data_IF_469212282536
#
_entry.id   IF_469212282536
#
_cell.length_a   1.000
_cell.length_b   1.000
_cell.length_c   1.000
_cell.angle_alpha   90.00
_cell.angle_beta   90.00
_cell.angle_gamma   90.00
#
_symmetry.space_group_name_H-M   'P 1'
#
loop_
_entity.id
_entity.type
_entity.pdbx_description
1 polymer ?
#
# COMPACT_ATOMS: atom_id res chain seq x y z
N UNK A 1 -39.64 50.03 19.91
CA UNK A 1 -38.52 50.29 19.31
C UNK A 1 -37.49 50.17 20.35
N UNK A 2 -35.97 48.96 20.20
CA UNK A 2 -35.80 48.94 18.64
C UNK A 2 -35.48 47.72 18.59
N UNK A 3 -35.23 46.19 18.10
CA UNK A 3 -34.95 45.29 17.71
C UNK A 3 -33.72 45.38 17.51
N UNK A 4 -32.64 44.79 17.91
CA UNK A 4 -31.04 44.41 17.52
C UNK A 4 -31.13 42.81 17.29
N UNK A 5 -31.39 43.05 16.17
CA UNK A 5 -31.38 41.75 15.20
C UNK A 5 -29.25 41.83 15.64
N UNK A 6 -28.83 40.40 16.10
CA UNK A 6 -27.86 40.46 16.33
C UNK A 6 -27.57 39.16 15.57
N UNK A 7 -27.39 39.37 14.04
CA UNK A 7 -27.21 38.27 13.06
C UNK A 7 -25.86 38.10 13.18
N UNK A 8 -25.46 37.26 13.84
CA UNK A 8 -23.95 36.21 13.79
C UNK A 8 -23.89 37.13 12.02
N UNK A 9 -22.11 37.61 12.39
CA UNK A 9 -21.70 37.92 11.53
C UNK A 9 -20.34 36.67 11.14
N UNK A 10 -21.09 35.29 10.38
CA UNK A 10 -20.54 34.41 10.48
C UNK A 10 -18.92 34.89 9.77
N UNK A 11 -18.13 34.34 10.27
CA UNK A 11 -16.94 34.75 9.53
C UNK A 11 -16.50 33.84 8.17
N UNK A 12 -16.26 34.61 7.15
CA UNK A 12 -16.12 34.08 5.52
C UNK A 12 -15.31 33.43 5.69
N UNK A 13 -14.20 32.91 6.02
CA UNK A 13 -13.75 31.92 6.46
C UNK A 13 -14.38 30.50 6.49
N UNK A 14 -15.45 30.62 7.21
CA UNK A 14 -16.55 29.41 7.89
C UNK A 14 -17.01 29.00 6.68
N UNK A 15 -17.40 29.71 5.92
CA UNK A 15 -18.27 29.26 4.72
C UNK A 15 -16.98 29.02 3.24
N UNK A 16 -16.12 29.48 3.38
CA UNK A 16 -14.87 28.66 2.62
C UNK A 16 -14.41 27.21 3.11
N UNK A 17 -14.27 27.46 4.42
CA UNK A 17 -14.04 25.69 4.83
C UNK A 17 -15.37 24.81 5.01
N UNK A 18 -16.12 25.22 5.16
CA UNK A 18 -17.61 24.42 4.59
C UNK A 18 -17.21 23.83 3.23
N UNK A 19 -16.96 24.90 2.37
CA UNK A 19 -17.73 24.58 1.35
C UNK A 19 -16.23 23.68 0.31
N UNK A 20 -14.40 23.85 0.88
CA UNK A 20 -13.79 23.14 1.01
C UNK A 20 -13.69 21.64 1.38
N UNK A 21 -14.24 21.82 2.94
CA UNK A 21 -14.53 20.57 3.39
C UNK A 21 -16.12 19.69 2.50
N UNK A 22 -17.05 20.19 1.99
CA UNK A 22 -17.95 19.55 1.02
C UNK A 22 -17.32 19.09 0.21
N UNK A 23 -15.92 19.99 -0.77
CA UNK A 23 -15.63 19.73 -2.08
C UNK A 23 -14.92 18.24 -1.84
N UNK A 24 -13.80 18.14 -0.59
CA UNK A 24 -13.25 16.92 -0.47
C UNK A 24 -14.23 16.00 0.29
N UNK A 25 -14.69 16.30 0.91
CA UNK A 25 -16.12 15.51 1.57
C UNK A 25 -16.39 14.52 1.16
N UNK A 26 -16.73 15.12 -0.63
CA UNK A 26 -17.74 14.48 -1.78
C UNK A 26 -16.43 13.51 -2.59
N UNK A 27 -15.37 13.43 -2.09
CA UNK A 27 -14.74 12.56 -2.68
C UNK A 27 -13.71 11.79 -1.42
N UNK A 28 -14.48 11.52 -0.28
CA UNK A 28 -13.91 10.22 0.68
C UNK A 28 -15.34 9.32 0.85
N UNK A 29 -14.48 7.49 1.18
CA UNK A 29 -15.41 7.26 1.19
C UNK A 29 -15.22 6.24 2.72
N UNK A 30 -16.11 6.45 3.35
CA UNK A 30 -15.33 5.80 4.51
C UNK A 30 -16.65 4.39 4.68
N UNK A 31 -15.84 3.57 5.01
CA UNK A 31 -15.77 2.04 5.38
C UNK A 31 -15.68 1.51 6.81
N UNK A 32 -16.93 1.19 7.08
CA UNK A 32 -16.58 0.36 8.86
C UNK A 32 -17.80 -0.31 8.94
N UNK A 33 -17.32 -1.42 9.98
CA UNK A 33 -18.26 -2.35 9.96
C UNK A 33 -18.39 -3.27 8.86
N UNK A 34 -18.02 -2.95 8.03
CA UNK A 34 -18.31 -3.61 6.35
C UNK A 34 -17.49 -4.51 5.38
N UNK A 35 -18.29 -5.50 4.94
CA UNK A 35 -17.31 -6.31 3.76
C UNK A 35 -18.15 -5.67 2.30
N UNK A 36 -16.95 -5.09 1.65
CA UNK A 36 -16.83 -4.62 -0.03
C UNK A 36 -15.85 -5.28 -0.74
N UNK A 37 -16.64 -4.98 -2.09
CA UNK A 37 -16.09 -6.00 -3.38
C UNK A 37 -15.01 -4.72 -3.71
N UNK A 38 -15.31 -3.82 -4.05
CA UNK A 38 -14.45 -2.61 -4.51
C UNK A 38 -14.97 -1.41 -3.88
N UNK A 39 -13.87 -0.71 -3.61
CA UNK A 39 -13.75 0.90 -3.36
C UNK A 39 -12.54 1.83 -4.08
N UNK A 40 -13.31 2.78 -4.63
CA UNK A 40 -12.60 3.82 -5.28
C UNK A 40 -12.80 5.35 -5.04
N UNK A 41 -11.80 5.70 -4.79
CA UNK A 41 -12.20 6.89 -4.32
C UNK A 41 -11.08 8.28 -3.87
N UNK A 42 -11.18 9.18 -4.14
CA UNK A 42 -10.18 10.06 -3.45
C UNK A 42 -9.29 9.87 -2.64
N UNK A 43 -9.78 9.83 -1.25
CA UNK A 43 -9.60 9.44 0.04
C UNK A 43 -10.54 8.22 0.63
N UNK A 44 -9.90 7.15 0.92
CA UNK A 44 -10.75 6.18 1.74
C UNK A 44 -10.17 5.93 2.89
N UNK A 45 -11.50 5.47 3.98
CA UNK A 45 -11.37 5.20 5.38
C UNK A 45 -11.82 3.63 5.59
N UNK A 46 -10.90 3.18 6.29
CA UNK A 46 -11.75 1.94 6.39
C UNK A 46 -11.55 1.48 7.83
N UNK A 47 -12.41 0.98 8.77
CA UNK A 47 -12.01 0.69 9.88
C UNK A 47 -12.78 -0.41 10.36
N UNK A 48 -12.61 -1.33 11.39
CA UNK A 48 -13.13 -2.83 11.42
C UNK A 48 -13.40 -3.40 10.00
N UNK A 49 -13.12 -3.34 8.97
CA UNK A 49 -13.71 -4.02 7.67
C UNK A 49 -12.72 -4.49 6.78
N UNK A 50 -13.03 -5.08 5.81
CA UNK A 50 -12.73 -6.00 4.56
C UNK A 50 -12.74 -5.38 2.47
N UNK A 51 -12.09 -5.25 2.31
CA UNK A 51 -12.01 -4.80 1.22
C UNK A 51 -11.72 -5.81 -0.18
N UNK A 52 -12.17 -6.46 -0.91
CA UNK A 52 -11.51 -7.00 -1.65
C UNK A 52 -10.78 -6.22 -2.87
N UNK A 53 -10.87 -4.78 -3.33
CA UNK A 53 -9.88 -4.14 -3.46
C UNK A 53 -10.36 -2.34 -2.90
N UNK A 54 -8.71 -1.99 -3.16
CA UNK A 54 -9.13 -0.34 -2.82
C UNK A 54 -7.95 0.34 -3.65
N UNK A 55 -8.66 1.66 -4.11
CA UNK A 55 -8.04 2.36 -5.42
C UNK A 55 -8.28 3.64 -4.49
N UNK A 56 -6.95 5.03 -4.05
CA UNK A 56 -7.56 5.76 -3.98
C UNK A 56 -6.34 6.82 -3.96
N UNK A 57 -6.26 8.24 -4.08
CA UNK A 57 -4.72 8.64 -4.04
C UNK A 57 -4.53 9.06 -2.41
N UNK A 58 -5.13 9.06 -1.68
CA UNK A 58 -4.87 8.54 0.35
C UNK A 58 -6.12 7.35 0.24
N UNK A 59 -5.29 6.98 1.32
CA UNK A 59 -6.00 5.30 2.15
C UNK A 59 -5.56 5.26 3.50
N UNK A 60 -6.71 5.14 4.32
CA UNK A 60 -6.49 4.85 5.68
C UNK A 60 -7.36 3.59 5.90
N UNK A 61 -6.12 2.69 6.47
CA UNK A 61 -7.11 1.12 7.12
C UNK A 61 -6.49 1.10 8.26
N UNK A 62 -7.72 1.25 9.67
CA UNK A 62 -7.92 1.14 11.10
C UNK A 62 -8.49 -0.47 10.93
N UNK A 63 -7.24 -1.38 11.77
CA UNK A 63 -7.88 -2.76 11.97
C UNK A 63 -8.95 -3.42 10.65
N UNK A 64 -7.97 -3.55 9.65
CA UNK A 64 -9.22 -3.29 8.39
C UNK A 64 -8.46 -4.57 7.49
N UNK A 65 -9.16 -4.96 6.62
CA UNK A 65 -8.13 -5.98 5.21
C UNK A 65 -8.46 -5.34 4.25
N UNK A 66 -7.61 -5.74 3.67
CA UNK A 66 -7.54 -5.40 1.97
C UNK A 66 -7.22 -6.66 1.11
N UNK A 67 -7.80 -7.15 0.10
CA UNK A 67 -7.34 -8.21 -1.31
C UNK A 67 -6.17 -7.49 -1.93
N UNK A 68 -6.43 -5.93 -2.34
CA UNK A 68 -5.41 -5.15 -3.20
C UNK A 68 -5.73 -3.88 -3.30
N UNK A 69 -4.27 -3.31 -2.65
CA UNK A 69 -4.23 -1.70 -2.22
C UNK A 69 -3.57 -1.13 -3.28
N UNK A 70 -4.32 0.04 -4.05
CA UNK A 70 -3.52 0.75 -5.04
C UNK A 70 -3.82 2.25 -4.05
N UNK A 71 -2.74 2.95 -3.77
CA UNK A 71 -2.78 4.28 -3.31
C UNK A 71 -1.81 4.86 -3.80
N UNK A 72 -1.99 6.16 -3.78
CA UNK A 72 -1.05 7.44 -3.83
C UNK A 72 0.15 7.46 -2.16
N UNK A 73 -0.58 7.42 -1.46
CA UNK A 73 -0.18 7.80 -0.12
C UNK A 73 -0.88 6.51 0.88
N UNK A 74 -0.53 5.56 1.46
CA UNK A 74 -1.05 4.60 2.12
C UNK A 74 -0.36 4.97 3.71
N UNK A 75 -1.64 4.75 4.80
CA UNK A 75 -1.89 4.59 6.26
C UNK A 75 -2.34 3.68 6.64
N UNK A 76 -1.63 2.43 7.36
CA UNK A 76 -2.05 1.20 8.32
C UNK A 76 -1.72 1.25 9.17
N UNK A 77 -2.80 1.22 10.37
CA UNK A 77 -2.53 0.52 11.54
C UNK A 77 -3.57 -0.55 11.78
N UNK A 78 -2.54 -1.64 12.18
CA UNK A 78 -3.26 -3.06 12.33
C UNK A 78 -3.54 -3.75 10.98
N UNK A 79 -3.61 -3.31 9.69
CA UNK A 79 -4.22 -4.05 8.21
C UNK A 79 -3.46 -5.48 7.58
N UNK A 80 -3.93 -6.07 7.04
CA UNK A 80 -4.02 -7.01 6.45
C UNK A 80 -4.24 -7.40 4.93
N UNK A 81 -3.15 -6.85 4.17
CA UNK A 81 -3.12 -6.86 3.03
C UNK A 81 -2.78 -7.73 1.79
N UNK A 82 -3.20 -8.12 1.34
CA UNK A 82 -2.93 -9.21 0.08
C UNK A 82 -1.49 -8.86 -0.86
N UNK A 83 -1.84 -7.76 -1.59
CA UNK A 83 -1.15 -6.82 -2.16
C UNK A 83 -1.11 -5.33 -2.06
N UNK A 84 -0.01 -4.62 -2.00
CA UNK A 84 -0.06 -3.80 -1.95
C UNK A 84 0.64 -2.63 -3.19
N UNK A 85 0.17 -1.75 -3.57
CA UNK A 85 1.05 -0.19 -4.53
C UNK A 85 0.65 0.51 -3.87
N UNK A 86 1.36 1.19 -3.25
CA UNK A 86 1.80 2.76 -2.81
C UNK A 86 2.96 3.30 -3.49
N UNK A 87 2.98 4.63 -3.72
CA UNK A 87 4.31 6.10 -3.76
C UNK A 87 4.54 5.80 -2.41
N UNK A 88 4.07 6.30 -0.93
CA UNK A 88 4.09 6.52 0.47
C UNK A 88 3.55 5.21 1.36
N UNK A 89 3.95 4.54 2.03
CA UNK A 89 3.34 3.39 3.39
C UNK A 89 3.68 3.89 4.46
N UNK A 90 3.12 4.24 5.11
CA UNK A 90 3.00 4.30 6.27
C UNK A 90 2.44 3.75 7.31
N UNK A 91 3.17 2.36 8.35
CA UNK A 91 2.22 1.64 8.37
C UNK A 91 2.87 1.72 10.29
N UNK A 92 1.98 0.93 11.40
CA UNK A 92 1.86 0.90 12.32
C UNK A 92 2.67 -1.07 12.36
N UNK A 93 1.07 -1.59 12.58
CA UNK A 93 1.53 -2.97 12.08
C UNK A 93 0.96 -3.53 10.62
N UNK A 94 1.57 -4.11 9.66
CA UNK A 94 1.10 -5.03 8.35
C UNK A 94 1.21 -6.01 8.21
N UNK A 95 0.39 -6.39 8.24
CA UNK A 95 0.80 -8.33 7.41
C UNK A 95 0.04 -8.17 5.54
N UNK A 96 1.67 -8.02 4.63
CA UNK A 96 0.76 -8.22 3.81
C UNK A 96 1.83 -9.67 2.48
N UNK A 97 0.66 -10.22 1.66
CA UNK A 97 1.79 -10.98 0.86
C UNK A 97 3.36 -10.05 0.20
N UNK A 98 2.64 -9.00 -0.55
CA UNK A 98 3.67 -8.71 -1.55
C UNK A 98 3.50 -6.94 -1.43
N UNK A 99 4.48 -6.09 -0.94
CA UNK A 99 4.19 -4.81 -1.08
C UNK A 99 5.10 -4.20 -2.13
N UNK A 100 4.65 -3.26 -2.79
CA UNK A 100 5.46 -2.52 -3.95
C UNK A 100 5.48 -1.16 -3.03
N UNK A 101 6.46 -0.32 -3.08
CA UNK A 101 6.23 1.21 -2.36
C UNK A 101 7.48 2.13 -3.20
N UNK A 102 7.63 3.52 -3.09
CA UNK A 102 8.94 4.02 -3.05
C UNK A 102 9.70 4.68 -1.71
N UNK A 103 8.35 4.86 -0.68
CA UNK A 103 8.42 4.69 0.58
C UNK A 103 7.93 3.96 1.09
N UNK A 104 8.73 3.24 1.87
CA UNK A 104 8.11 2.75 2.90
C UNK A 104 8.72 2.97 4.74
N UNK A 105 7.56 3.14 5.41
CA UNK A 105 7.82 3.92 6.66
C UNK A 105 7.26 2.65 7.80
N UNK A 106 7.41 2.32 8.83
CA UNK A 106 6.95 1.70 9.39
C UNK A 106 7.34 0.79 11.04
N UNK A 107 6.85 0.41 12.14
CA UNK A 107 7.16 0.08 13.80
C UNK A 107 7.46 -1.50 13.18
N UNK A 108 6.35 -2.48 12.67
CA UNK A 108 6.35 -3.71 12.20
C UNK A 108 5.74 -4.17 11.25
N UNK A 109 6.51 -4.00 9.88
CA UNK A 109 6.49 -4.37 9.01
C UNK A 109 6.70 -6.02 8.44
N UNK A 110 5.44 -7.08 8.35
CA UNK A 110 5.54 -8.83 8.38
C UNK A 110 4.97 -8.49 6.46
N UNK A 111 5.75 -9.03 5.50
CA UNK A 111 5.72 -9.34 4.25
C UNK A 111 6.89 -10.54 3.60
N UNK A 112 5.91 -11.63 2.84
CA UNK A 112 6.11 -12.09 1.80
C UNK A 112 7.44 -11.48 1.22
N UNK A 113 7.13 -10.26 0.15
CA UNK A 113 8.15 -10.06 -0.89
C UNK A 113 7.97 -8.39 -0.61
N UNK A 114 9.04 -7.88 -0.46
CA UNK A 114 9.04 -6.28 -0.53
C UNK A 114 9.75 -5.49 -1.56
N UNK A 115 9.56 -4.50 -2.10
CA UNK A 115 9.97 -3.91 -3.33
C UNK A 115 9.54 -2.36 -3.21
N UNK A 116 10.41 -1.70 -2.34
CA UNK A 116 11.14 -0.57 -1.78
C UNK A 116 12.11 0.04 -2.16
N UNK A 117 12.08 1.31 -2.29
CA UNK A 117 13.28 2.44 -2.57
C UNK A 117 13.68 2.88 -0.97
N UNK A 118 12.97 3.48 -0.27
CA UNK A 118 13.62 3.83 0.89
C UNK A 118 12.81 2.97 1.90
N UNK A 119 13.37 2.11 2.93
CA UNK A 119 12.64 1.65 4.01
C UNK A 119 13.00 2.17 5.16
N UNK A 120 12.84 2.54 6.27
CA UNK A 120 12.67 3.01 7.69
C UNK A 120 11.86 2.36 8.35
N UNK A 121 12.24 2.08 9.43
CA UNK A 121 11.72 0.94 10.65
C UNK A 121 11.78 -0.48 10.84
N UNK A 122 11.35 -1.04 11.64
CA UNK A 122 11.30 -3.13 11.59
C UNK A 122 10.62 -3.58 10.72
N UNK A 123 11.44 -4.53 9.64
CA UNK A 123 10.74 -4.75 8.72
C UNK A 123 11.14 -6.37 8.79
N UNK A 124 10.37 -7.04 8.99
CA UNK A 124 9.89 -8.47 8.96
C UNK A 124 9.63 -9.23 7.94
N UNK A 125 10.57 -9.25 6.63
CA UNK A 125 10.28 -9.90 5.67
C UNK A 125 10.64 -11.43 5.59
N UNK A 126 10.15 -12.11 5.12
CA UNK A 126 9.89 -13.93 4.92
C UNK A 126 11.20 -13.96 3.90
N UNK A 127 11.00 -13.65 2.37
CA UNK A 127 11.95 -12.86 1.97
C UNK A 127 12.80 -11.50 1.97
N UNK A 128 13.40 -11.57 2.43
CA UNK A 128 14.36 -9.93 2.79
C UNK A 128 14.83 -9.33 1.62
N UNK A 129 14.68 -8.30 1.73
CA UNK A 129 15.16 -7.28 -0.08
C UNK A 129 16.88 -8.07 -0.07
N UNK A 130 18.03 -8.89 1.11
CA UNK A 130 19.29 -9.16 1.08
C UNK A 130 18.89 -10.31 0.13
N UNK A 131 17.90 -11.05 0.29
CA UNK A 131 18.08 -12.66 -0.49
C UNK A 131 17.48 -12.09 -1.90
N UNK A 132 16.44 -11.11 -2.15
CA UNK A 132 15.84 -10.61 -3.66
C UNK A 132 17.22 -10.36 -4.47
N UNK A 133 18.18 -9.91 -4.26
CA UNK A 133 19.20 -9.33 -4.30
C UNK A 133 20.36 -11.11 -5.21
N UNK A 134 19.91 -11.63 -3.90
CA UNK A 134 20.99 -13.09 -4.25
C UNK A 134 20.17 -14.11 -4.97
N UNK A 135 18.66 -13.72 -5.05
CA UNK A 135 17.55 -14.31 -6.50
C UNK A 135 18.00 -13.54 -7.49
N UNK A 136 18.46 -11.85 -7.58
CA UNK A 136 18.78 -11.09 -8.85
C UNK A 136 20.19 -11.83 -9.43
N UNK A 137 20.77 -12.18 -8.88
CA UNK A 137 22.51 -12.74 -9.31
C UNK A 137 22.53 -14.34 -9.05
N UNK A 138 21.87 -14.83 -8.42
CA UNK A 138 21.24 -16.54 -8.31
C UNK A 138 20.50 -17.04 -9.61
N UNK A 139 19.94 -16.58 -9.78
CA UNK A 139 18.69 -17.09 -11.18
C UNK A 139 19.33 -16.39 -11.93
N UNK A 140 20.68 -15.55 -12.64
CA UNK A 140 21.45 -15.21 -13.33
C UNK A 140 22.24 -16.35 -13.58
N UNK A 141 22.91 -16.27 -12.77
CA UNK A 141 23.93 -17.39 -12.12
C UNK A 141 23.15 -19.04 -12.55
N UNK A 142 22.25 -19.91 -12.72
CA UNK A 142 21.89 -20.74 -12.22
C UNK A 142 21.10 -21.08 -13.74
N UNK A 143 20.84 -19.76 -14.38
CA UNK A 143 20.42 -20.11 -15.88
C UNK A 143 21.86 -20.02 -16.84
N UNK A 144 23.05 -19.42 -16.34
CA UNK A 144 24.32 -19.54 -17.03
C UNK A 144 24.73 -20.37 -16.71
N UNK A 145 24.65 -21.29 -15.51
CA UNK A 145 25.46 -22.57 -15.04
C UNK A 145 24.80 -23.96 -15.66
N UNK A 146 23.29 -23.81 -16.23
CA UNK A 146 22.25 -24.55 -17.39
C UNK A 146 22.82 -24.59 -18.48
N UNK A 147 23.04 -23.23 -19.25
CA UNK A 147 23.52 -23.61 -20.68
C UNK A 147 25.03 -23.79 -20.56
N UNK A 148 26.01 -23.69 -19.66
CA UNK A 148 26.94 -24.38 -19.73
C UNK A 148 27.61 -25.71 -19.68
N UNK A 149 26.34 -26.18 -18.71
CA UNK A 149 26.64 -28.09 -18.06
C UNK A 149 25.30 -28.49 -19.70
N UNK A 150 24.55 -27.98 -20.12
CA UNK A 150 23.97 -28.20 -21.62
C UNK A 150 24.83 -28.24 -22.45
N UNK A 151 25.50 -27.38 -22.76
CA UNK A 151 26.65 -27.40 -23.48
C UNK A 151 27.56 -28.08 -23.84
N UNK A 152 28.45 -28.64 -22.57
CA UNK A 152 29.14 -29.38 -22.50
C UNK A 152 28.90 -31.15 -22.54
N UNK A 153 27.52 -30.94 -21.87
CA UNK A 153 26.64 -32.45 -21.95
C UNK A 153 26.67 -32.66 -23.64
N UNK A 154 26.03 -31.61 -24.16
CA UNK A 154 26.21 -31.83 -26.10
C UNK A 154 27.19 -31.89 -26.70
N UNK A 155 28.31 -31.99 -25.99
CA UNK A 155 29.46 -31.30 -26.44
C UNK A 155 30.68 -33.28 -26.63
N UNK A 156 30.10 -34.24 -25.62
CA UNK A 156 30.62 -35.01 -25.32
C UNK A 156 29.44 -36.26 -25.30
N UNK A 157 27.88 -35.94 -26.59
CA UNK A 157 27.44 -37.36 -26.99
C UNK A 157 27.89 -36.71 -28.90
N UNK A 158 27.99 -35.79 -29.05
CA UNK A 158 28.38 -35.60 -30.57
C UNK A 158 29.63 -36.16 -30.78
N UNK A 159 30.73 -36.51 -29.89
CA UNK A 159 31.98 -37.19 -30.36
C UNK A 159 32.08 -38.80 -29.72
N UNK A 160 31.16 -39.65 -29.79
CA UNK A 160 31.01 -40.99 -30.33
C UNK A 160 29.80 -41.30 -31.41
#
# INVERSE_FOLDING_TARGET
MTDHDNRSDGNPLDEYAAQASEELGSRSTDVSNASVGHVESGQVSMRESFAQSVRSSAAYLEDAAAGIVQAGSLEAQDAAMGVVMAGEVRANTINSGVVAARELKGDEIHTGLLFAVNVRGDVHSTISPLVGLAIGAGFAATIVAARVVFAVVRHRLAGR
#
